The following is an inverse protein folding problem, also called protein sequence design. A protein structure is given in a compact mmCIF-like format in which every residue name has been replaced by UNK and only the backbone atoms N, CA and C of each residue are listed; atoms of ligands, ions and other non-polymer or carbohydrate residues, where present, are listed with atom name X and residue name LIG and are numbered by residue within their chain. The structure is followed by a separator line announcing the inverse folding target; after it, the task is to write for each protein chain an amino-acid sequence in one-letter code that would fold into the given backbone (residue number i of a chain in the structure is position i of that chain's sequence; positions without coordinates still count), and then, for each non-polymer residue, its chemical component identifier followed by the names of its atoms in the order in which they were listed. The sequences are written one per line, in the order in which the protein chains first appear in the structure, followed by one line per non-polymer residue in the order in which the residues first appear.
data_IF_062969470430
#
_entry.id   IF_062969470430
#
_cell.length_a   1.000
_cell.length_b   1.000
_cell.length_c   1.000
_cell.angle_alpha   90.00
_cell.angle_beta   90.00
_cell.angle_gamma   90.00
#
_symmetry.space_group_name_H-M   'P 1'
#
loop_
_entity.id
_entity.type
_entity.pdbx_description
1 polymer ?
#
# COMPACT_ATOMS: atom_id res chain seq x y z
N UNK A 1 -38.57 -8.19 -1.35
CA UNK A 1 -38.02 -8.97 -0.44
C UNK A 1 -37.97 -8.36 0.90
N UNK A 2 -37.15 -7.41 1.01
CA UNK A 2 -36.91 -6.63 2.34
C UNK A 2 -38.36 -6.48 2.52
N UNK A 3 -39.04 -5.30 2.10
CA UNK A 3 -40.22 -4.85 2.58
C UNK A 3 -41.22 -5.60 2.51
N UNK A 4 -41.31 -6.81 1.66
CA UNK A 4 -42.30 -7.47 2.29
C UNK A 4 -42.33 -8.51 3.66
N UNK A 5 -41.05 -8.91 3.44
CA UNK A 5 -40.61 -9.11 5.42
C UNK A 5 -40.90 -8.37 6.48
N UNK A 6 -40.82 -7.19 6.01
CA UNK A 6 -41.11 -5.98 7.30
C UNK A 6 -42.72 -5.66 7.45
N UNK A 7 -43.18 -5.97 5.95
CA UNK A 7 -44.70 -5.98 6.26
C UNK A 7 -45.69 -6.75 7.37
N UNK A 8 -44.37 -8.74 6.75
CA UNK A 8 -45.44 -9.50 7.87
C UNK A 8 -45.42 -9.64 8.81
N UNK A 9 -44.38 -8.30 9.91
CA UNK A 9 -44.31 -8.85 11.41
C UNK A 9 -44.83 -7.36 11.89
N UNK A 10 -46.19 -7.05 11.81
CA UNK A 10 -46.93 -5.97 12.81
C UNK A 10 -46.07 -5.64 14.18
N UNK A 11 -45.67 -7.00 15.08
CA UNK A 11 -44.84 -6.45 16.27
C UNK A 11 -44.02 -5.85 16.19
N UNK A 12 -43.18 -6.14 15.10
CA UNK A 12 -41.93 -4.82 14.99
C UNK A 12 -42.28 -3.72 14.54
N UNK A 13 -43.10 -3.63 13.82
CA UNK A 13 -43.52 -2.27 13.31
C UNK A 13 -43.71 -1.39 14.75
N UNK A 14 -44.97 -2.07 15.58
CA UNK A 14 -45.23 -1.30 16.67
C UNK A 14 -43.50 -1.36 17.88
N UNK A 15 -42.76 -2.00 17.97
CA UNK A 15 -41.46 -1.76 18.44
C UNK A 15 -41.14 -0.26 17.95
N UNK A 16 -40.99 -0.36 16.55
CA UNK A 16 -40.45 0.88 16.08
C UNK A 16 -41.13 2.19 16.36
N UNK A 17 -42.36 1.71 16.27
CA UNK A 17 -43.23 2.84 16.17
C UNK A 17 -43.40 3.65 18.10
N UNK A 18 -43.14 2.68 18.74
CA UNK A 18 -42.89 3.30 20.36
C UNK A 18 -41.42 3.28 21.02
N UNK A 19 -40.39 2.44 20.00
CA UNK A 19 -38.97 3.57 20.21
C UNK A 19 -39.08 4.73 19.66
N UNK A 20 -39.29 5.42 18.42
CA UNK A 20 -39.38 6.61 17.78
C UNK A 20 -40.42 7.58 18.89
N UNK A 21 -41.79 7.00 19.29
CA UNK A 21 -42.63 7.75 20.07
C UNK A 21 -41.92 8.32 21.28
N UNK A 22 -41.02 8.01 21.45
CA UNK A 22 -40.16 8.49 23.24
C UNK A 22 -41.19 9.88 23.86
N UNK A 23 -40.66 10.07 24.92
CA UNK A 23 -41.50 10.93 25.56
C UNK A 23 -41.36 12.22 25.31
N UNK A 24 -42.40 13.13 24.48
CA UNK A 24 -42.76 14.22 24.33
C UNK A 24 -42.10 15.10 25.53
N UNK A 25 -40.65 16.01 25.28
CA UNK A 25 -40.21 16.78 26.68
C UNK A 25 -41.09 17.56 26.92
N UNK A 26 -41.79 17.47 28.27
CA UNK A 26 -42.61 18.21 29.17
C UNK A 26 -42.41 19.99 29.43
N UNK A 27 -41.54 20.33 28.50
CA UNK A 27 -41.05 21.45 28.91
C UNK A 27 -39.94 21.70 27.31
N UNK A 28 -41.16 22.83 26.46
CA UNK A 28 -39.63 23.34 26.05
C UNK A 28 -38.54 23.84 26.39
N UNK A 29 -37.63 23.78 25.72
CA UNK A 29 -35.93 24.42 26.04
C UNK A 29 -36.14 25.76 26.41
N UNK A 30 -36.29 26.38 27.67
CA UNK A 30 -36.13 27.79 27.81
C UNK A 30 -34.86 27.74 27.19
N UNK A 31 -34.79 28.57 26.03
CA UNK A 31 -33.48 29.24 25.52
C UNK A 31 -32.94 30.19 26.36
N UNK A 32 -32.29 30.07 27.61
CA UNK A 32 -30.77 30.19 28.30
C UNK A 32 -29.75 30.62 27.25
N UNK A 33 -29.76 31.29 26.84
CA UNK A 33 -28.65 32.24 26.41
C UNK A 33 -27.76 32.06 27.21
N UNK A 34 -26.70 31.29 27.17
CA UNK A 34 -25.38 30.99 28.06
C UNK A 34 -24.47 32.18 26.73
N UNK A 35 -24.09 32.94 27.97
CA UNK A 35 -22.88 34.39 26.92
C UNK A 35 -21.46 33.12 27.06
N UNK A 36 -21.32 32.60 25.96
CA UNK A 36 -20.06 32.16 25.80
C UNK A 36 -20.27 31.42 24.15
N UNK A 37 -21.05 32.08 23.13
CA UNK A 37 -20.33 31.71 22.07
C UNK A 37 -21.37 33.04 20.90
N UNK A 38 -19.81 33.83 20.96
CA UNK A 38 -19.36 34.68 20.12
C UNK A 38 -19.14 34.03 18.55
N UNK A 39 -19.89 34.53 17.61
CA UNK A 39 -19.69 33.39 16.33
C UNK A 39 -20.44 32.36 15.69
N UNK A 40 -22.28 32.20 16.25
CA UNK A 40 -22.64 31.18 15.57
C UNK A 40 -23.71 32.04 14.84
N UNK A 41 -23.59 31.95 13.42
CA UNK A 41 -24.17 32.66 12.27
C UNK A 41 -25.53 31.72 11.99
N UNK A 42 -26.96 31.66 12.44
CA UNK A 42 -28.33 31.43 12.33
C UNK A 42 -28.74 31.74 10.58
N UNK A 43 -28.70 30.96 9.33
CA UNK A 43 -28.98 30.97 7.78
C UNK A 43 -30.46 31.11 8.44
N UNK A 44 -31.11 31.78 8.39
CA UNK A 44 -33.00 31.95 7.96
C UNK A 44 -33.12 31.20 6.71
N UNK A 45 -34.15 30.37 6.17
CA UNK A 45 -34.83 30.04 4.86
C UNK A 45 -35.49 31.24 4.67
N UNK A 46 -34.18 31.98 3.30
CA UNK A 46 -34.24 33.12 2.12
C UNK A 46 -32.86 34.09 2.13
N UNK A 47 -31.96 33.88 2.88
CA UNK A 47 -30.87 34.71 3.38
C UNK A 47 -30.07 34.16 1.83
N UNK A 48 -29.66 34.75 0.94
CA UNK A 48 -28.95 34.56 -0.15
C UNK A 48 -27.57 35.49 0.14
N UNK A 49 -26.24 34.47 0.60
CA UNK A 49 -25.00 35.63 1.43
C UNK A 49 -24.30 35.67 0.03
N UNK A 50 -23.75 36.82 0.00
CA UNK A 50 -22.63 36.90 -1.51
C UNK A 50 -21.55 37.96 -0.86
N UNK A 51 -20.58 37.27 -0.79
CA UNK A 51 -19.49 37.92 -0.10
C UNK A 51 -19.02 38.01 1.25
N UNK A 52 -19.62 36.19 2.14
CA UNK A 52 -18.91 35.40 3.16
C UNK A 52 -17.54 35.14 2.66
N UNK A 53 -16.52 35.72 3.67
CA UNK A 53 -14.90 35.38 3.86
C UNK A 53 -15.11 34.07 4.71
N UNK A 54 -14.74 32.82 4.90
CA UNK A 54 -15.31 31.42 5.79
C UNK A 54 -13.51 32.03 6.33
N UNK A 55 -13.69 31.88 7.45
CA UNK A 55 -12.33 31.78 8.31
C UNK A 55 -12.48 30.45 9.11
N UNK A 56 -11.91 29.38 8.54
CA UNK A 56 -11.68 28.30 9.06
C UNK A 56 -10.09 27.99 9.66
N UNK A 57 -9.75 28.52 11.05
CA UNK A 57 -8.35 28.13 11.39
C UNK A 57 -7.55 29.75 10.97
N UNK A 58 -5.99 29.28 10.75
CA UNK A 58 -4.97 30.22 10.49
C UNK A 58 -5.25 30.32 8.91
N UNK A 59 -6.28 29.67 8.46
CA UNK A 59 -6.37 29.12 6.60
C UNK A 59 -7.57 30.36 6.54
N UNK A 60 -7.10 31.54 5.94
CA UNK A 60 -8.50 31.92 5.36
C UNK A 60 -8.68 32.51 3.37
N UNK A 61 -9.79 31.48 3.28
CA UNK A 61 -9.88 31.09 1.87
C UNK A 61 -10.33 32.18 1.30
N UNK A 62 -9.95 32.99 1.00
CA UNK A 62 -10.36 34.38 0.12
C UNK A 62 -10.68 34.22 -1.52
N UNK A 63 -12.16 33.79 -2.17
CA UNK A 63 -12.69 33.93 -2.78
C UNK A 63 -12.39 35.20 -3.82
N UNK A 64 -10.97 35.75 -4.17
CA UNK A 64 -10.96 37.16 -4.76
C UNK A 64 -10.55 37.06 -6.28
N UNK A 65 -11.12 37.82 -7.29
CA UNK A 65 -10.85 37.77 -8.76
C UNK A 65 -10.19 37.73 -8.91
N UNK A 66 -8.48 37.68 -8.07
CA UNK A 66 -7.01 37.35 -8.35
C UNK A 66 -6.96 35.84 -8.09
N UNK A 67 -7.64 35.08 -6.63
CA UNK A 67 -7.41 33.71 -7.03
C UNK A 67 -7.84 33.52 -8.52
N UNK A 68 -9.03 33.50 -8.71
CA UNK A 68 -9.70 33.35 -10.43
C UNK A 68 -8.35 33.62 -11.62
N UNK A 69 -8.08 35.17 -11.71
CA UNK A 69 -7.31 35.03 -12.22
C UNK A 69 -5.59 34.15 -12.89
N UNK A 70 -5.37 33.78 -11.78
CA UNK A 70 -4.14 32.59 -10.90
C UNK A 70 -4.44 31.47 -11.46
N UNK A 71 -5.74 30.76 -11.07
CA UNK A 71 -6.25 29.78 -11.69
C UNK A 71 -6.18 29.49 -13.32
N UNK A 72 -6.90 30.80 -13.81
CA UNK A 72 -6.58 30.65 -15.41
C UNK A 72 -5.33 30.44 -16.11
N UNK A 73 -4.52 31.30 -15.20
CA UNK A 73 -2.92 31.66 -15.83
C UNK A 73 -2.48 30.11 -15.72
N UNK A 74 -2.81 29.41 -14.20
CA UNK A 74 -2.36 27.87 -14.26
C UNK A 74 -2.68 27.06 -15.42
N UNK A 75 -4.07 27.34 -15.65
CA UNK A 75 -4.84 26.24 -16.78
C UNK A 75 -4.04 26.37 -18.28
N UNK A 76 -3.39 27.92 -18.15
CA UNK A 76 -3.17 27.85 -19.90
C UNK A 76 -1.87 27.65 -20.30
N UNK A 77 -1.02 27.69 -18.88
CA UNK A 77 0.24 26.94 -18.51
C UNK A 77 0.58 25.57 -18.41
N UNK A 78 -1.01 25.05 -18.11
CA UNK A 78 -0.63 23.40 -18.22
C UNK A 78 -1.01 23.12 -19.43
N UNK A 79 -2.06 23.80 -20.29
CA UNK A 79 -2.82 23.53 -21.79
C UNK A 79 -1.19 23.90 -22.91
N UNK A 80 -0.24 24.90 -22.27
CA UNK A 80 0.71 25.16 -23.08
C UNK A 80 2.00 23.54 -22.69
N UNK A 81 2.42 23.13 -21.67
CA UNK A 81 3.26 22.25 -21.70
C UNK A 81 2.64 20.86 -22.52
N UNK A 82 1.59 20.42 -22.05
CA UNK A 82 0.97 19.24 -22.76
C UNK A 82 0.68 19.67 -24.42
N UNK A 83 1.07 20.49 -25.19
CA UNK A 83 0.74 20.75 -26.61
C UNK A 83 2.61 20.94 -26.74
N UNK A 84 3.15 21.42 -25.91
CA UNK A 84 4.90 20.91 -26.16
C UNK A 84 5.57 19.45 -26.07
N UNK A 85 4.70 19.36 -25.13
CA UNK A 85 5.27 17.64 -24.72
C UNK A 85 4.69 16.45 -25.95
N UNK A 86 3.15 16.88 -26.71
CA UNK A 86 2.61 16.33 -28.01
C UNK A 86 3.88 17.14 -29.03
N UNK A 87 4.02 18.14 -29.38
CA UNK A 87 5.02 18.62 -30.47
C UNK A 87 6.36 17.76 -30.43
N UNK A 88 6.87 17.73 -29.15
CA UNK A 88 7.88 17.07 -28.82
C UNK A 88 8.31 15.63 -28.65
N UNK A 89 6.92 15.06 -28.28
CA UNK A 89 7.54 13.38 -28.58
C UNK A 89 7.09 12.95 -30.32
N UNK A 90 6.91 13.75 -30.74
CA UNK A 90 6.97 13.58 -32.61
C UNK A 90 8.53 13.42 -33.22
N UNK A 91 9.19 14.26 -32.52
CA UNK A 91 10.42 14.24 -33.03
C UNK A 91 11.43 13.01 -32.95
N UNK A 92 11.35 12.27 -31.73
CA UNK A 92 12.14 11.56 -31.35
C UNK A 92 12.07 10.04 -31.95
N UNK A 93 11.00 9.75 -32.37
CA UNK A 93 11.03 8.52 -33.57
C UNK A 93 11.29 8.38 -34.66
N UNK A 94 12.00 8.73 -35.51
CA UNK A 94 12.57 9.25 -37.03
C UNK A 94 13.96 9.67 -36.49
N UNK A 95 15.03 8.74 -36.03
CA UNK A 95 16.21 8.42 -36.17
C UNK A 95 16.54 6.71 -36.28
N UNK A 96 17.22 6.98 -37.54
CA UNK A 96 16.87 5.61 -38.48
C UNK A 96 18.82 5.65 -38.50
N UNK A 97 19.89 5.24 -38.08
CA UNK A 97 21.22 5.33 -38.47
C UNK A 97 22.12 4.09 -38.07
N UNK A 98 22.03 2.90 -39.24
CA UNK A 98 22.98 2.10 -39.12
C UNK A 98 24.12 2.29 -40.30
N UNK A 99 25.22 2.25 -39.79
CA UNK A 99 26.09 0.75 -40.39
C UNK A 99 27.26 0.42 -39.83
N UNK A 100 27.80 -0.61 -39.87
CA UNK A 100 29.13 -1.07 -40.45
C UNK A 100 29.93 -1.87 -39.93
N UNK A 101 30.38 -3.01 -39.15
CA UNK A 101 31.19 -4.33 -39.12
C UNK A 101 32.54 -3.63 -38.92
N UNK A 102 32.75 -3.91 -37.72
CA UNK A 102 34.77 -4.94 -38.19
C UNK A 102 34.54 -6.14 -36.89
N UNK A 103 35.51 -6.85 -37.71
CA UNK A 103 35.89 -8.86 -37.31
C UNK A 103 37.22 -8.00 -37.35
N UNK A 104 37.61 -9.45 -35.47
CA UNK A 104 39.06 -9.05 -35.04
C UNK A 104 38.87 -10.41 -34.62
N UNK A 105 39.53 -11.59 -35.41
CA UNK A 105 39.77 -12.75 -34.66
C UNK A 105 41.29 -12.94 -33.73
N UNK A 106 41.79 -13.40 -32.83
CA UNK A 106 42.73 -14.00 -32.65
C UNK A 106 42.71 -15.07 -30.83
N UNK A 107 42.65 -16.38 -30.78
CA UNK A 107 43.98 -17.04 -30.60
C UNK A 107 43.84 -17.24 -29.40
N UNK A 108 43.26 -18.59 -29.23
CA UNK A 108 43.52 -19.36 -28.16
C UNK A 108 45.09 -19.66 -27.53
N UNK A 109 45.18 -19.80 -26.31
CA UNK A 109 45.99 -21.03 -25.62
C UNK A 109 45.72 -21.12 -24.12
N UNK A 110 45.51 -22.74 -23.81
CA UNK A 110 45.51 -22.95 -22.56
C UNK A 110 46.66 -23.14 -21.88
N UNK A 111 46.98 -22.39 -20.50
CA UNK A 111 48.17 -22.53 -19.73
C UNK A 111 47.38 -23.45 -18.03
N UNK A 112 47.90 -24.80 -18.67
CA UNK A 112 48.62 -25.53 -17.35
C UNK A 112 48.36 -25.65 -16.19
N UNK A 113 47.67 -26.75 -15.29
CA UNK A 113 47.85 -26.77 -14.33
C UNK A 113 48.68 -26.78 -13.14
N UNK A 114 48.36 -26.26 -12.18
CA UNK A 114 49.41 -26.44 -10.52
C UNK A 114 48.98 -26.62 -9.79
N UNK A 115 48.76 -27.83 -9.25
CA UNK A 115 48.19 -28.12 -8.24
C UNK A 115 49.14 -28.20 -6.99
N UNK A 116 48.50 -27.50 -6.07
CA UNK A 116 48.50 -27.12 -4.98
C UNK A 116 47.35 -27.47 -3.45
N UNK A 117 47.05 -27.84 -2.60
CA UNK A 117 46.22 -28.99 -1.96
C UNK A 117 45.32 -27.55 -1.33
N UNK A 118 44.40 -27.22 -1.74
CA UNK A 118 43.38 -25.87 -0.79
C UNK A 118 42.79 -26.89 0.15
N UNK A 119 42.90 -26.15 1.29
CA UNK A 119 42.38 -26.69 2.23
C UNK A 119 40.58 -26.31 2.12
N UNK A 120 39.63 -26.63 2.88
CA UNK A 120 38.47 -26.94 2.83
C UNK A 120 38.20 -25.73 3.15
N UNK A 121 38.26 -24.35 2.67
CA UNK A 121 37.26 -23.48 3.04
C UNK A 121 35.46 -23.36 2.92
N UNK A 122 35.46 -23.96 3.62
CA UNK A 122 33.89 -24.26 3.89
C UNK A 122 33.15 -22.78 3.66
N UNK A 123 33.37 -22.02 3.01
CA UNK A 123 32.50 -20.97 2.90
C UNK A 123 31.20 -21.38 2.69
N UNK A 124 30.19 -21.74 3.57
CA UNK A 124 29.00 -22.03 3.13
C UNK A 124 28.44 -20.49 2.27
N UNK A 125 27.93 -20.52 0.97
CA UNK A 125 27.26 -19.90 0.04
C UNK A 125 25.57 -19.56 0.63
N UNK A 126 25.77 -18.05 1.00
CA UNK A 126 24.47 -17.91 1.76
C UNK A 126 23.56 -18.06 0.46
N UNK A 127 22.40 -19.09 1.16
CA UNK A 127 21.27 -19.25 0.13
C UNK A 127 20.63 -18.59 -0.58
N UNK A 128 20.35 -18.47 -1.87
CA UNK A 128 19.50 -17.67 -2.95
C UNK A 128 18.66 -18.15 -3.46
N UNK A 129 17.58 -17.40 -3.37
CA UNK A 129 16.30 -17.90 -4.42
C UNK A 129 16.17 -16.47 -5.39
N UNK A 130 17.25 -17.60 -6.46
CA UNK A 130 17.30 -17.49 -8.01
C UNK A 130 16.18 -17.16 -8.90
N UNK A 131 15.32 -18.70 -8.69
CA UNK A 131 14.19 -18.99 -9.67
C UNK A 131 12.72 -18.33 -9.22
N UNK A 132 11.92 -18.03 -10.74
CA UNK A 132 10.80 -17.25 -9.92
C UNK A 132 9.92 -18.61 -9.74
N UNK A 133 9.91 -19.41 -10.21
CA UNK A 133 8.73 -20.50 -9.93
C UNK A 133 9.21 -21.08 -8.53
N UNK A 134 10.26 -20.41 -7.57
CA UNK A 134 10.31 -20.92 -6.22
C UNK A 134 10.46 -19.95 -5.58
N UNK A 135 10.02 -18.25 -5.92
CA UNK A 135 10.07 -17.59 -5.44
C UNK A 135 8.21 -17.47 -5.58
N UNK A 136 7.84 -17.99 -6.33
CA UNK A 136 6.48 -18.10 -6.72
C UNK A 136 5.43 -18.69 -5.47
N UNK A 137 6.69 -20.00 -4.70
CA UNK A 137 5.93 -20.59 -3.98
C UNK A 137 6.15 -20.21 -2.74
N UNK A 138 7.04 -18.84 -2.57
CA UNK A 138 6.87 -18.19 -0.87
C UNK A 138 5.39 -17.60 -0.81
N UNK A 139 4.70 -16.77 -2.21
CA UNK A 139 3.32 -16.60 -1.77
C UNK A 139 2.54 -17.31 -1.30
N UNK A 140 1.24 -17.32 -0.08
CA UNK A 140 0.49 -18.19 0.30
C UNK A 140 -0.23 -18.94 -0.88
N UNK A 141 -0.27 -20.11 -1.46
CA UNK A 141 -1.76 -20.57 -2.18
C UNK A 141 -2.57 -20.50 -1.61
N UNK A 142 -4.14 -20.35 -2.38
CA UNK A 142 -5.87 -20.00 -1.90
C UNK A 142 -5.80 -21.14 -0.88
N UNK A 143 -5.11 -22.45 -1.08
CA UNK A 143 -5.49 -23.22 -0.23
C UNK A 143 -4.37 -23.36 1.46
N UNK A 144 -3.66 -22.35 1.19
CA UNK A 144 -2.81 -22.25 2.69
C UNK A 144 -3.52 -21.35 3.07
N UNK A 145 -4.68 -20.61 3.17
CA UNK A 145 -5.48 -18.93 3.26
C UNK A 145 -6.21 -19.54 3.91
N UNK A 146 -7.52 -18.77 4.67
CA UNK A 146 -8.96 -18.84 5.91
C UNK A 146 -9.64 -19.12 3.93
N UNK A 147 -10.73 -20.10 4.31
CA UNK A 147 -11.69 -20.53 3.45
C UNK A 147 -12.19 -19.03 2.64
N UNK A 148 -12.19 -18.81 1.56
CA UNK A 148 -13.63 -18.22 1.22
C UNK A 148 -11.91 -17.30 0.71
N UNK A 149 -10.57 -17.19 0.60
CA UNK A 149 -9.46 -16.24 0.07
C UNK A 149 -9.30 -17.12 -1.63
N UNK A 150 -9.15 -16.10 -3.10
CA UNK A 150 -8.79 -16.22 -3.53
C UNK A 150 -7.83 -15.47 -4.06
N UNK A 151 -7.19 -16.02 -5.50
CA UNK A 151 -6.33 -14.97 -6.03
C UNK A 151 -7.10 -13.93 -6.50
N UNK A 152 -6.67 -12.44 -6.55
CA UNK A 152 -7.78 -11.97 -7.80
C UNK A 152 -7.16 -11.75 -9.30
N UNK A 153 -7.87 -11.25 -10.33
CA UNK A 153 -7.76 -12.15 -11.37
C UNK A 153 -5.96 -11.57 -12.19
N UNK A 154 -5.29 -12.06 -12.46
CA UNK A 154 -3.71 -11.87 -13.14
C UNK A 154 -3.25 -11.83 -11.99
N UNK A 155 -3.40 -12.63 -10.63
CA UNK A 155 -2.19 -12.87 -9.59
C UNK A 155 -1.82 -14.80 -9.82
N UNK A 156 -0.48 -14.75 -9.76
CA UNK A 156 0.54 -13.99 -9.37
C UNK A 156 1.00 -13.13 -10.17
N UNK A 157 1.82 -12.04 -10.50
CA UNK A 157 2.35 -11.68 -11.31
C UNK A 157 3.67 -11.39 -11.20
N UNK A 158 4.68 -11.18 -12.02
CA UNK A 158 6.23 -10.98 -12.00
C UNK A 158 6.33 -9.50 -12.52
N UNK A 159 6.73 -9.01 -11.51
CA UNK A 159 7.10 -7.72 -12.25
C UNK A 159 8.46 -7.15 -12.29
N UNK A 160 8.82 -5.98 -12.50
CA UNK A 160 10.38 -5.65 -12.43
C UNK A 160 10.80 -4.63 -11.52
N UNK A 161 11.33 -4.97 -10.33
CA UNK A 161 11.80 -4.20 -9.55
C UNK A 161 12.72 -2.98 -9.90
N UNK A 162 11.75 -1.64 -10.30
CA UNK A 162 13.39 -0.77 -11.24
C UNK A 162 12.91 0.33 -9.88
N UNK A 163 14.28 1.03 -9.69
CA UNK A 163 14.63 2.01 -9.71
C UNK A 163 13.78 2.69 -8.16
N UNK A 164 13.14 1.36 -7.52
CA UNK A 164 12.06 2.21 -6.25
C UNK A 164 13.10 2.38 -5.36
N UNK A 165 13.02 3.60 -4.90
CA UNK A 165 14.12 4.17 -3.55
C UNK A 165 12.87 5.01 -2.28
N UNK A 166 12.90 4.14 -1.43
CA UNK A 166 12.24 4.71 -0.21
C UNK A 166 13.86 6.11 0.36
N UNK A 167 12.91 7.19 1.35
CA UNK A 167 13.21 8.43 1.39
C UNK A 167 13.47 8.37 2.77
N UNK A 168 14.47 8.11 3.90
CA UNK A 168 14.44 8.76 5.10
C UNK A 168 14.18 9.86 5.78
N UNK A 169 13.55 10.13 6.84
CA UNK A 169 13.28 11.63 7.57
C UNK A 169 13.84 12.91 7.12
N UNK A 170 15.74 12.16 7.37
CA UNK A 170 16.29 13.04 6.90
C UNK A 170 16.42 13.33 5.58
N UNK A 171 15.81 12.83 4.60
CA UNK A 171 16.15 12.60 3.18
C UNK A 171 17.56 12.05 2.28
N UNK A 172 17.92 10.71 2.99
CA UNK A 172 18.81 9.60 2.81
C UNK A 172 17.97 9.13 2.16
N UNK A 173 18.46 9.10 0.59
CA UNK A 173 17.70 7.87 0.05
C UNK A 173 18.26 6.34 -0.27
N UNK A 174 17.56 5.36 0.30
CA UNK A 174 17.51 3.47 0.49
C UNK A 174 16.89 3.17 -0.96
N UNK A 175 17.95 2.36 -1.81
CA UNK A 175 17.28 1.88 -3.10
C UNK A 175 16.96 0.68 -2.41
N UNK A 176 15.55 0.44 -3.20
CA UNK A 176 14.74 -1.13 -2.81
C UNK A 176 15.22 -2.43 -3.64
N UNK A 177 15.21 -1.99 -4.81
CA UNK A 177 15.49 -2.55 -6.06
C UNK A 177 17.05 -2.87 -6.24
N UNK A 178 17.81 -2.56 -5.49
CA UNK A 178 19.71 -2.67 -6.18
C UNK A 178 19.90 -3.76 -5.84
N UNK A 179 20.26 -4.83 -6.53
CA UNK A 179 20.35 -6.37 -6.42
C UNK A 179 19.54 -7.08 -6.40
N UNK A 180 18.61 -6.89 -6.92
CA UNK A 180 17.36 -7.65 -6.57
C UNK A 180 16.95 -8.63 -7.50
N UNK A 181 16.83 -9.75 -7.92
CA UNK A 181 16.59 -10.88 -8.84
C UNK A 181 15.36 -11.29 -9.45
N UNK A 182 14.51 -11.55 -8.37
CA UNK A 182 12.99 -11.78 -8.53
C UNK A 182 12.02 -10.63 -8.05
N UNK A 183 11.05 -10.19 -8.13
CA UNK A 183 10.51 -9.37 -8.13
C UNK A 183 8.70 -10.08 -8.28
N UNK A 184 7.82 -10.39 -7.72
CA UNK A 184 6.63 -10.76 -7.55
C UNK A 184 5.53 -10.32 -6.78
N UNK A 185 4.85 -10.08 -7.13
CA UNK A 185 3.67 -9.86 -6.73
C UNK A 185 2.09 -10.30 -6.83
N UNK A 186 1.11 -10.53 -5.64
CA UNK A 186 -0.11 -11.12 -5.83
C UNK A 186 -0.78 -10.25 -4.71
N UNK A 187 -2.19 -9.97 -5.54
CA UNK A 187 -3.54 -9.97 -5.14
C UNK A 187 -4.25 -10.87 -4.85
N UNK A 188 -4.64 -10.73 -3.32
CA UNK A 188 -5.90 -11.78 -2.85
C UNK A 188 -7.31 -10.60 -2.88
N UNK A 189 -8.25 -11.19 -3.17
CA UNK A 189 -9.30 -11.38 -2.23
C UNK A 189 -10.02 -11.86 -1.63
N UNK A 190 -10.09 -11.56 -0.12
CA UNK A 190 -11.00 -12.23 0.83
C UNK A 190 -12.13 -12.39 1.06
N UNK A 191 -12.34 -13.34 1.45
CA UNK A 191 -13.56 -14.12 1.74
C UNK A 191 -14.51 -13.21 2.99
N UNK A 192 -15.71 -12.92 2.49
CA UNK A 192 -17.33 -11.70 2.93
C UNK A 192 -16.42 -11.92 4.86
N UNK A 193 -16.09 -13.15 5.50
CA UNK A 193 -15.93 -13.07 6.71
C UNK A 193 -14.50 -11.95 7.33
N UNK A 194 -13.65 -11.80 6.15
CA UNK A 194 -12.38 -11.27 6.79
C UNK A 194 -12.47 -10.05 7.41
N UNK A 195 -12.82 -9.24 6.82
CA UNK A 195 -13.59 -7.94 7.71
C UNK A 195 -12.45 -6.67 7.06
N UNK A 196 -12.29 -7.47 5.79
CA UNK A 196 -11.04 -6.54 4.72
C UNK A 196 -11.42 -7.02 3.16
N UNK A 197 -10.83 -5.68 2.58
CA UNK A 197 -11.42 -6.06 1.32
C UNK A 197 -10.23 -6.61 0.00
N UNK A 198 -9.06 -6.04 0.51
CA UNK A 198 -7.94 -6.86 -0.60
C UNK A 198 -6.39 -7.21 0.45
N UNK A 199 -5.91 -8.14 -0.34
CA UNK A 199 -4.65 -8.00 0.17
C UNK A 199 -3.31 -8.22 -0.78
N UNK A 200 -2.48 -7.45 -0.75
CA UNK A 200 -1.30 -7.45 -1.63
C UNK A 200 0.03 -7.80 -1.08
N UNK A 201 0.15 -8.87 -1.36
CA UNK A 201 2.36 -9.24 -1.25
C UNK A 201 2.94 -9.03 -2.45
N UNK A 202 4.02 -8.54 -1.97
CA UNK A 202 4.96 -8.42 -2.56
C UNK A 202 6.60 -9.46 -1.95
N UNK A 203 7.09 -9.84 -3.00
CA UNK A 203 8.24 -10.81 -2.77
C UNK A 203 9.55 -10.37 -3.12
N UNK A 204 10.30 -9.95 -2.87
CA UNK A 204 11.71 -9.48 -3.53
C UNK A 204 12.89 -10.39 -2.94
N UNK A 205 13.49 -11.03 -3.91
CA UNK A 205 14.75 -12.00 -3.66
C UNK A 205 15.73 -11.15 -3.89
N UNK A 206 16.98 -11.27 -3.29
CA UNK A 206 18.03 -10.15 -3.80
C UNK A 206 19.39 -11.35 -3.83
N UNK A 207 20.56 -11.00 -4.23
CA UNK A 207 21.51 -11.88 -4.70
C UNK A 207 22.10 -11.68 -3.57
N UNK A 208 21.96 -11.09 -2.56
CA UNK A 208 23.21 -11.25 -1.08
C UNK A 208 22.25 -11.07 -0.25
N UNK A 209 22.49 -11.29 1.11
CA UNK A 209 21.91 -10.62 2.28
C UNK A 209 21.72 -9.69 2.32
N UNK A 210 23.31 -9.14 2.37
CA UNK A 210 23.19 -7.11 2.33
C UNK A 210 22.34 -6.34 1.47
N UNK A 211 22.11 -6.66 0.41
CA UNK A 211 21.06 -6.37 -1.07
C UNK A 211 19.74 -6.45 -0.09
N UNK A 212 19.46 -7.50 0.18
CA UNK A 212 18.05 -7.98 1.14
C UNK A 212 17.77 -7.01 2.18
N UNK A 213 18.73 -6.69 3.11
CA UNK A 213 18.75 -5.63 4.16
C UNK A 213 18.44 -4.05 3.74
N UNK A 214 19.56 -3.60 2.66
CA UNK A 214 19.15 -2.67 2.15
C UNK A 214 17.52 -2.77 1.12
N UNK A 215 17.32 -3.08 0.92
CA UNK A 215 16.14 -3.39 0.04
C UNK A 215 15.15 -3.00 1.01
N UNK A 216 15.23 -4.21 2.40
CA UNK A 216 14.20 -3.66 3.78
C UNK A 216 14.40 -2.51 4.50
N UNK A 217 15.65 -2.23 4.17
CA UNK A 217 15.36 -0.33 4.81
C UNK A 217 14.86 0.90 4.06
N UNK A 218 15.19 0.38 2.46
CA UNK A 218 14.20 1.69 1.70
C UNK A 218 12.64 1.10 1.71
N UNK A 219 11.96 -0.05 1.63
CA UNK A 219 10.90 -0.14 2.01
C UNK A 219 10.33 0.28 3.22
N UNK A 220 11.01 0.32 4.22
CA UNK A 220 10.54 0.71 5.28
C UNK A 220 10.96 1.79 5.18
N UNK A 221 11.88 2.93 4.88
CA UNK A 221 11.71 4.07 4.51
C UNK A 221 10.33 5.02 3.49
N UNK A 222 10.10 3.76 2.67
CA UNK A 222 9.24 4.16 2.14
C UNK A 222 7.62 4.62 2.57
N UNK A 223 7.23 3.16 3.43
CA UNK A 223 6.15 3.09 4.40
C UNK A 223 6.09 4.17 5.37
N UNK A 224 7.18 4.37 5.78
CA UNK A 224 7.27 5.48 6.96
C UNK A 224 6.79 7.03 6.64
N UNK A 225 7.12 6.88 5.16
CA UNK A 225 7.17 8.26 4.43
C UNK A 225 5.82 8.35 3.26
N UNK A 226 5.17 7.41 3.24
CA UNK A 226 4.47 7.37 1.93
C UNK A 226 3.14 8.38 2.29
N UNK A 227 2.08 9.15 1.90
CA UNK A 227 1.63 9.87 2.30
C UNK A 227 0.03 9.22 2.32
N UNK A 228 -0.16 9.37 3.79
CA UNK A 228 -0.98 10.43 3.91
C UNK A 228 0.13 10.73 5.57
N UNK A 229 -0.35 11.42 6.53
CA UNK A 229 -0.40 12.26 7.90
C UNK A 229 -1.74 10.82 8.72
N UNK A 230 -0.73 10.05 9.34
CA UNK A 230 -1.68 9.28 10.08
C UNK A 230 -0.83 8.07 9.89
N UNK A 231 0.24 7.49 9.02
CA UNK A 231 0.88 6.43 9.54
C UNK A 231 1.70 5.97 10.34
N UNK A 232 1.06 4.73 11.43
CA UNK A 232 1.54 4.62 13.07
C UNK A 232 2.21 3.63 12.69
N UNK A 233 3.83 3.30 13.60
CA UNK A 233 4.59 2.44 13.23
C UNK A 233 4.29 1.55 14.49
N UNK A 234 3.86 0.19 14.32
CA UNK A 234 3.14 -0.53 15.27
C UNK A 234 4.16 -1.90 15.97
N UNK A 235 3.54 -1.76 17.30
CA UNK A 235 4.71 -2.91 18.00
C UNK A 235 4.30 -4.19 17.33
N UNK A 236 4.29 -5.49 16.89
CA UNK A 236 4.02 -6.77 16.56
C UNK A 236 5.60 -7.68 17.22
N UNK A 237 5.08 -8.86 16.98
CA UNK A 237 5.95 -9.83 16.93
C UNK A 237 7.48 -9.96 15.90
N UNK A 238 8.41 -9.84 16.00
CA UNK A 238 9.63 -9.79 15.02
C UNK A 238 9.48 -11.17 14.01
N UNK A 239 9.40 -11.43 13.02
CA UNK A 239 9.63 -12.10 12.28
C UNK A 239 11.03 -11.99 11.24
N UNK A 240 11.76 -13.36 11.15
CA UNK A 240 12.81 -13.19 10.94
C UNK A 240 14.38 -12.61 11.32
N UNK A 241 14.84 -11.93 10.51
CA UNK A 241 15.93 -10.96 11.15
C UNK A 241 15.36 -9.59 11.68
N UNK A 242 14.70 -9.05 10.40
CA UNK A 242 14.12 -8.06 10.97
C UNK A 242 12.26 -7.79 10.14
N UNK A 243 11.76 -7.25 10.99
CA UNK A 243 10.62 -6.85 10.32
C UNK A 243 9.64 -5.65 11.03
N UNK A 244 9.37 -4.89 10.39
CA UNK A 244 8.51 -3.21 11.18
C UNK A 244 6.81 -3.66 10.27
N UNK A 245 6.31 -2.85 11.14
CA UNK A 245 4.39 -3.00 10.63
C UNK A 245 4.27 -1.57 11.15
N UNK A 246 3.08 -1.08 10.24
CA UNK A 246 2.85 -0.38 9.69
C UNK A 246 1.05 -0.25 9.82
N UNK A 247 0.49 0.99 10.62
CA UNK A 247 -1.08 0.99 10.29
C UNK A 247 -1.47 2.73 9.76
N UNK A 248 -2.24 2.82 8.89
CA UNK A 248 -2.73 3.76 8.43
C UNK A 248 -4.55 3.81 7.86
N UNK A 249 -4.92 5.27 8.53
CA UNK A 249 -6.48 5.68 8.41
C UNK A 249 -6.44 6.89 7.60
N UNK A 250 -7.34 6.35 6.59
CA UNK A 250 -7.42 7.28 5.54
C UNK A 250 -8.75 8.13 5.43
N UNK A 251 -9.47 9.20 6.06
CA UNK A 251 -10.60 10.28 6.20
C UNK A 251 -11.15 9.75 4.57
N UNK A 252 -12.22 9.45 4.58
CA UNK A 252 -13.18 9.57 3.15
C UNK A 252 -13.15 10.86 2.91
N UNK A 253 -13.15 10.77 1.61
CA UNK A 253 -13.20 12.32 0.65
C UNK A 253 -14.64 12.55 0.83
N UNK A 254 -15.24 13.42 1.39
CA UNK A 254 -16.57 14.43 1.68
C UNK A 254 -16.71 14.53 0.03
N UNK A 255 -17.64 13.46 -0.71
CA UNK A 255 -18.61 13.80 -2.32
C UNK A 255 -18.24 13.21 -2.57
N UNK A 256 -17.42 11.95 -2.72
CA UNK A 256 -16.88 10.63 -3.55
C UNK A 256 -17.66 9.89 -3.15
N UNK A 257 -17.18 9.16 -1.68
CA UNK A 257 -17.83 7.89 -1.09
C UNK A 257 -18.08 8.24 0.51
N UNK A 258 -17.33 8.93 0.98
CA UNK A 258 -17.32 9.61 2.25
C UNK A 258 -17.00 8.80 3.37
N UNK A 259 -16.87 7.42 3.26
CA UNK A 259 -16.40 6.04 3.83
C UNK A 259 -14.75 5.98 4.13
N UNK A 260 -14.51 5.73 5.15
CA UNK A 260 -12.94 6.05 5.77
C UNK A 260 -12.41 4.76 5.41
N UNK A 261 -10.60 4.94 4.82
CA UNK A 261 -10.04 3.48 4.44
C UNK A 261 -9.11 2.98 5.50
N UNK A 262 -9.04 1.84 5.79
CA UNK A 262 -8.31 1.72 6.90
C UNK A 262 -6.67 0.37 6.21
N UNK A 263 -5.62 1.06 6.55
CA UNK A 263 -4.68 0.15 5.80
C UNK A 263 -3.94 -0.84 7.20
N UNK A 264 -3.19 -1.69 6.56
CA UNK A 264 -1.85 -1.86 7.66
C UNK A 264 -1.15 -2.81 6.88
N UNK A 265 -0.06 -2.55 7.03
CA UNK A 265 1.24 -2.82 6.29
C UNK A 265 2.21 -3.80 6.94
N UNK A 266 3.11 -4.30 6.47
CA UNK A 266 4.60 -5.25 7.14
C UNK A 266 5.73 -5.19 5.90
N UNK A 267 7.02 -5.31 6.55
CA UNK A 267 7.63 -4.86 5.36
C UNK A 267 8.74 -6.25 6.78
N UNK A 268 9.50 -7.42 5.73
CA UNK A 268 10.02 -8.03 6.35
C UNK A 268 10.76 -8.59 5.78
N UNK A 269 12.22 -8.90 6.19
CA UNK A 269 13.68 -9.22 5.91
C UNK A 269 13.80 -10.54 6.47
N UNK A 270 13.98 -11.78 5.36
CA UNK A 270 14.22 -13.00 5.88
C UNK A 270 15.65 -13.47 4.88
N UNK A 271 16.71 -13.57 5.22
CA UNK A 271 18.36 -14.14 4.76
C UNK A 271 18.28 -13.06 3.43
N UNK A 272 18.08 -13.53 2.22
CA UNK A 272 17.64 -12.76 0.88
C UNK A 272 16.63 -12.63 -0.01
N UNK A 273 15.64 -12.96 1.23
CA UNK A 273 14.14 -12.20 0.96
C UNK A 273 13.93 -11.15 1.77
N UNK A 274 13.34 -10.02 0.68
CA UNK A 274 12.46 -9.37 1.56
C UNK A 274 11.29 -9.68 1.05
N UNK A 275 9.93 -9.13 2.11
CA UNK A 275 8.65 -9.08 1.44
C UNK A 275 7.60 -7.79 1.63
N UNK A 276 6.63 -7.57 1.51
CA UNK A 276 5.66 -6.64 1.98
C UNK A 276 4.46 -7.53 1.52
N UNK A 277 3.31 -6.83 2.68
CA UNK A 277 2.23 -7.44 2.80
C UNK A 277 1.27 -5.99 2.99
N UNK A 278 -0.04 -5.81 2.27
CA UNK A 278 -0.49 -4.49 2.57
C UNK A 278 -1.78 -4.93 2.59
N UNK A 279 -2.54 -5.35 4.18
CA UNK A 279 -4.23 -5.16 4.00
C UNK A 279 -4.73 -3.89 4.32
N UNK A 280 -6.31 -4.03 3.44
CA UNK A 280 -7.05 -2.84 2.81
C UNK A 280 -8.23 -3.12 3.22
N UNK A 281 -8.59 -2.49 4.23
CA UNK A 281 -10.30 -1.77 3.75
C UNK A 281 -10.85 -0.72 3.68
N UNK A 282 -10.93 -0.72 2.23
CA UNK A 282 -11.68 0.31 1.28
C UNK A 282 -13.29 0.85 2.35
N UNK A 283 -13.60 0.13 3.27
CA UNK A 283 -15.07 0.21 3.53
C UNK A 283 -15.32 0.52 5.10
N UNK A 284 -13.65 0.89 5.97
CA UNK A 284 -13.80 0.37 7.49
C UNK A 284 -12.32 1.23 7.72
N UNK A 285 -12.59 2.25 8.91
CA UNK A 285 -11.37 2.97 9.42
C UNK A 285 -10.15 2.01 9.81
N UNK A 286 -10.49 0.52 9.63
CA UNK A 286 -9.52 -0.27 10.48
C UNK A 286 -9.00 -1.55 9.72
N UNK A 287 -7.82 -2.09 10.26
CA UNK A 287 -7.70 -3.47 9.49
C UNK A 287 -7.19 -4.36 11.03
N UNK A 288 -7.86 -5.26 11.02
CA UNK A 288 -6.68 -6.07 12.22
C UNK A 288 -5.48 -6.80 12.20
N UNK A 289 -4.58 -5.56 13.07
CA UNK A 289 -3.38 -6.23 12.92
C UNK A 289 -3.44 -8.07 13.54
N UNK A 290 -3.91 -8.68 14.15
CA UNK A 290 -3.70 -9.98 14.19
C UNK A 290 -3.52 -10.86 12.61
N UNK A 291 -4.40 -10.27 11.51
CA UNK A 291 -4.61 -10.54 10.50
C UNK A 291 -3.21 -10.20 9.67
N UNK A 292 -2.77 -9.32 9.73
CA UNK A 292 -1.17 -9.17 9.36
C UNK A 292 -0.15 -9.71 9.71
N UNK A 293 -0.13 -9.82 11.45
CA UNK A 293 0.76 -10.53 11.57
C UNK A 293 0.34 -12.14 11.92
N UNK A 294 -0.31 -12.19 11.57
CA UNK A 294 -0.30 -14.14 10.31
C UNK A 294 0.01 -14.16 9.42
N UNK A 295 -0.18 -13.57 8.56
CA UNK A 295 -0.01 -13.31 7.25
C UNK A 295 1.71 -13.08 6.80
N UNK A 296 2.19 -11.86 7.71
CA UNK A 296 3.72 -12.21 7.91
C UNK A 296 4.35 -13.09 8.52
N UNK A 297 3.57 -13.81 9.58
CA UNK A 297 4.42 -14.94 10.00
C UNK A 297 4.22 -16.10 8.80
N UNK A 298 3.22 -16.39 8.14
CA UNK A 298 2.84 -17.64 7.25
C UNK A 298 4.37 -17.46 6.05
N UNK A 299 4.02 -16.12 5.78
CA UNK A 299 5.62 -15.77 4.38
C UNK A 299 6.66 -15.91 5.05
N UNK A 300 6.90 -15.49 6.02
CA UNK A 300 7.95 -15.64 6.64
C UNK A 300 7.99 -16.83 7.21
N UNK A 301 7.53 -18.03 7.34
CA UNK A 301 7.99 -19.35 7.75
C UNK A 301 8.06 -20.13 6.47
N UNK A 302 7.21 -19.91 5.00
CA UNK A 302 7.34 -20.02 3.72
C UNK A 302 8.81 -19.33 3.40
N UNK A 303 9.34 -18.45 3.44
CA UNK A 303 10.22 -17.94 3.05
C UNK A 303 11.62 -18.38 2.99
N UNK A 304 11.91 -18.77 4.53
CA UNK A 304 12.16 -19.31 5.15
C UNK A 304 12.79 -20.80 5.16
N UNK A 305 11.31 -21.77 4.42
CA UNK A 305 11.37 -23.07 4.08
C UNK A 305 12.18 -22.94 2.59
N UNK A 306 11.95 -22.19 1.33
CA UNK A 306 12.54 -21.62 0.40
C UNK A 306 14.06 -21.56 0.59
N UNK A 307 14.29 -20.46 1.05
CA UNK A 307 16.04 -20.64 1.58
C UNK A 307 16.94 -21.43 1.93
N UNK A 308 15.87 -22.46 2.77
CA UNK A 308 16.31 -23.76 3.37
C UNK A 308 16.44 -24.97 2.14
N UNK A 309 15.82 -24.80 0.86
CA UNK A 309 15.43 -25.72 -0.19
C UNK A 309 14.71 -26.43 -0.12
N UNK A 310 13.54 -26.09 0.99
CA UNK A 310 12.14 -27.15 1.00
C UNK A 310 11.35 -26.46 0.12
N UNK A 311 9.73 -27.05 -0.18
CA UNK A 311 8.97 -26.80 -0.50
C UNK A 311 8.55 -26.18 0.45
N UNK A 312 8.13 -24.78 0.22
CA UNK A 312 7.01 -23.84 1.06
C UNK A 312 5.67 -24.54 1.20
N UNK A 313 5.24 -24.80 2.64
CA UNK A 313 4.18 -25.67 2.98
C UNK A 313 3.42 -24.70 4.10
N UNK A 314 4.07 -24.19 4.99
CA UNK A 314 3.33 -23.35 6.00
C UNK A 314 2.33 -22.22 5.49
N UNK A 315 1.05 -22.86 6.32
CA UNK A 315 -0.63 -21.80 6.19
C UNK A 315 -0.29 -21.11 7.03
N UNK A 316 -1.89 -20.51 6.68
CA UNK A 316 -2.28 -19.62 8.28
C UNK A 316 -2.51 -20.28 8.82
N UNK A 317 -2.07 -19.22 10.12
CA UNK A 317 -2.58 -19.72 11.81
C UNK A 317 -2.59 -18.49 12.49
N UNK A 318 -3.94 -18.53 12.78
CA UNK A 318 -3.92 -16.75 13.70
C UNK A 318 -3.72 -18.02 15.58
N UNK A 319 -2.33 -17.45 15.75
CA UNK A 319 -2.00 -17.51 17.49
C UNK A 319 -2.48 -17.33 18.13
#
# INVERSE_FOLDING_TARGET
MIREAIAADPEFQGRVAAAMAGPSPATPPAHTISHSYKDSIVIGAGSKVRRSQISLGPLTINNTRSARASLTAAAALLLALLALAAYGGAQVISGDDSPGVSSGTSSRSPRTASSAPSAPSGGASVPVVRDAASAEQILPGPESLPDGWAFASGSPQKDTCRNRVGTEKDGTLRYICKGSLVDLTAWYTPGAAAGFDKVYIEVVTYSSHDAAAQGYLGEKAEEANNPPSGVTEESLPSYCEHSAFFSATYPGIIGIDGVDRGEARSVVHCGTVMFSIYVMNEHGSSVDLNTLSALSQTVANRAQQALNGETPTAAFGRS
#
